data_IF_931179639108
#
_entry.id   IF_931179639108
#
_cell.length_a   1.000
_cell.length_b   1.000
_cell.length_c   1.000
_cell.angle_alpha   90.00
_cell.angle_beta   90.00
_cell.angle_gamma   90.00
#
_symmetry.space_group_name_H-M   'P 1'
#
loop_
_entity.id
_entity.type
_entity.pdbx_description
1 polymer ?
#
# COMPACT_ATOMS: atom_id res chain seq x y z
N UNK A 1 17.21 16.40 2.55
CA UNK A 1 16.77 14.99 2.01
C UNK A 1 15.55 14.95 2.81
N UNK A 2 14.18 14.57 1.96
CA UNK A 2 13.32 14.35 3.39
C UNK A 2 13.20 12.79 3.49
N UNK A 3 13.57 12.64 4.29
CA UNK A 3 13.45 11.05 5.47
C UNK A 3 12.40 10.87 5.28
N UNK A 4 11.72 9.46 5.54
CA UNK A 4 10.90 8.97 5.67
C UNK A 4 9.97 9.45 6.70
N UNK A 5 10.58 9.71 7.88
CA UNK A 5 10.42 10.32 9.21
C UNK A 5 9.69 11.71 8.90
N UNK A 6 10.57 12.57 7.89
CA UNK A 6 9.79 13.53 7.88
C UNK A 6 8.12 13.29 7.17
N UNK A 7 8.45 12.96 6.42
CA UNK A 7 7.09 12.29 5.74
C UNK A 7 6.00 12.20 6.20
N UNK A 8 5.83 11.59 7.28
CA UNK A 8 5.44 10.92 8.35
C UNK A 8 4.60 11.74 9.54
N UNK A 9 6.02 12.39 9.96
CA UNK A 9 5.87 13.51 11.14
C UNK A 9 4.94 14.82 10.80
N UNK A 10 5.66 15.20 9.76
CA UNK A 10 5.19 16.60 8.95
C UNK A 10 3.59 15.97 7.92
N UNK A 11 2.91 15.09 8.63
CA UNK A 11 1.48 14.26 7.48
C UNK A 11 0.76 15.39 7.63
N UNK A 12 0.08 16.74 7.72
CA UNK A 12 -0.38 17.67 7.33
C UNK A 12 0.17 18.26 6.36
N UNK A 13 -1.09 18.93 5.62
CA UNK A 13 -1.37 20.14 4.11
C UNK A 13 -1.15 18.89 3.33
N UNK A 14 -0.67 18.92 2.31
CA UNK A 14 -0.45 18.56 0.69
C UNK A 14 0.20 17.24 0.47
N UNK A 15 0.88 16.73 1.46
CA UNK A 15 1.89 15.65 1.28
C UNK A 15 0.86 14.04 2.39
N UNK A 16 -0.06 14.89 3.26
CA UNK A 16 -0.76 13.85 4.06
C UNK A 16 -1.88 13.11 3.15
N UNK A 17 -2.64 13.58 2.08
CA UNK A 17 -3.19 12.90 1.35
C UNK A 17 -2.38 11.60 0.47
N UNK A 18 -1.10 11.75 0.05
CA UNK A 18 -0.77 11.25 -0.63
C UNK A 18 0.29 9.90 0.43
N UNK A 19 0.51 9.96 1.82
CA UNK A 19 0.63 9.18 2.57
C UNK A 19 -0.45 8.45 3.88
N UNK A 20 -0.95 9.68 4.51
CA UNK A 20 -1.47 8.96 5.53
C UNK A 20 -2.97 8.61 4.96
N UNK A 21 -3.37 9.03 4.52
CA UNK A 21 -4.86 8.04 3.20
C UNK A 21 -4.40 6.63 2.87
N UNK A 22 -3.44 6.77 1.97
CA UNK A 22 -3.03 5.62 1.56
C UNK A 22 -2.74 4.72 2.16
N UNK A 23 -1.60 4.98 3.71
CA UNK A 23 -1.60 3.74 4.44
C UNK A 23 -2.73 3.07 5.09
N UNK A 24 -3.31 4.36 5.67
CA UNK A 24 -5.06 3.52 6.16
C UNK A 24 -5.54 2.75 5.10
N UNK A 25 -5.62 3.13 4.10
CA UNK A 25 -6.30 2.10 2.59
C UNK A 25 -5.61 0.98 3.03
N UNK A 26 -4.45 0.87 2.87
CA UNK A 26 -3.65 -0.75 2.82
C UNK A 26 -4.16 -1.35 4.16
N UNK A 27 -4.25 -0.59 5.36
CA UNK A 27 -4.18 -1.44 6.41
C UNK A 27 -5.57 -2.00 6.17
N UNK A 28 -6.71 -0.99 5.72
CA UNK A 28 -8.53 -1.36 6.02
C UNK A 28 -8.45 -2.41 4.99
N UNK A 29 -7.69 -2.57 4.05
CA UNK A 29 -7.50 -3.69 3.06
C UNK A 29 -7.29 -5.00 3.64
N UNK A 30 -6.35 -5.06 4.38
CA UNK A 30 -5.66 -6.45 5.19
C UNK A 30 -6.78 -6.23 5.85
N UNK A 31 -7.36 -5.27 6.97
CA UNK A 31 -8.15 -6.27 8.10
C UNK A 31 -9.75 -6.62 7.18
N UNK A 32 -9.65 -5.89 6.17
CA UNK A 32 -10.90 -6.55 5.28
C UNK A 32 -10.41 -8.11 4.98
N UNK A 33 -9.58 -8.29 5.01
CA UNK A 33 -9.14 -9.80 4.35
C UNK A 33 -9.29 -10.74 5.48
N UNK A 34 -8.78 -10.15 6.81
CA UNK A 34 -9.07 -10.88 7.78
C UNK A 34 -10.35 -11.05 7.84
N UNK A 35 -11.04 -9.97 8.10
CA UNK A 35 -12.42 -10.50 8.86
C UNK A 35 -13.38 -11.29 7.52
N UNK A 36 -13.13 -11.16 6.64
CA UNK A 36 -13.65 -11.94 5.64
C UNK A 36 -13.04 -13.56 5.50
N UNK A 37 -12.23 -13.56 6.40
CA UNK A 37 -11.03 -14.90 6.32
C UNK A 37 -10.86 -15.38 4.97
N UNK A 38 -10.01 -14.65 4.17
CA UNK A 38 -9.45 -14.21 2.92
C UNK A 38 -8.14 -14.41 3.06
N UNK A 39 -7.62 -13.91 4.22
CA UNK A 39 -5.96 -13.65 4.31
C UNK A 39 -5.09 -15.15 3.76
N UNK A 40 -5.81 -16.01 4.21
CA UNK A 40 -4.82 -17.11 4.17
C UNK A 40 -5.07 -17.96 2.65
N UNK A 41 -6.20 -17.21 1.91
CA UNK A 41 -6.03 -18.01 0.51
C UNK A 41 -5.36 -16.85 -0.27
N UNK A 42 -4.98 -15.53 -0.18
CA UNK A 42 -4.33 -14.93 -0.71
C UNK A 42 -2.78 -15.38 -0.84
N UNK A 43 -2.63 -15.20 -2.59
CA UNK A 43 -0.97 -15.44 -2.66
C UNK A 43 0.03 -14.16 -3.41
N UNK A 44 -1.00 -13.14 -3.79
CA UNK A 44 -0.43 -12.43 -4.04
C UNK A 44 -0.98 -11.18 -4.23
N UNK A 45 -1.14 -9.78 -3.96
CA UNK A 45 -1.55 -8.43 -3.50
C UNK A 45 -1.13 -7.67 -4.79
N UNK A 46 -2.05 -6.83 -5.43
CA UNK A 46 -1.81 -5.82 -6.55
C UNK A 46 -2.31 -4.28 -6.59
N UNK A 47 -1.63 -3.66 -6.59
CA UNK A 47 -2.35 -2.37 -6.12
C UNK A 47 -1.90 -0.96 -7.56
N UNK A 48 -2.89 -0.81 -7.76
CA UNK A 48 -3.31 0.57 -9.22
C UNK A 48 -3.39 1.84 -8.19
N UNK A 49 -2.83 2.37 -8.66
CA UNK A 49 -2.78 3.92 -8.06
C UNK A 49 -2.68 5.22 -9.40
N UNK A 50 -3.93 5.98 -9.06
CA UNK A 50 -4.27 6.75 -10.38
C UNK A 50 -4.42 8.14 -9.95
N UNK A 51 -4.88 8.95 -11.29
CA UNK A 51 -4.44 10.40 -10.80
C UNK A 51 -3.64 10.81 -10.75
N UNK A 52 -4.13 11.97 -9.54
CA UNK A 52 -2.75 12.80 -8.72
C UNK A 52 -2.02 11.82 -7.84
N UNK A 53 -2.25 10.63 -7.48
CA UNK A 53 -1.99 9.87 -6.52
C UNK A 53 -0.60 9.42 -7.39
N UNK A 54 -0.94 9.08 -8.46
CA UNK A 54 0.08 8.13 -9.45
C UNK A 54 1.01 9.38 -9.67
N UNK A 55 0.54 10.80 -10.36
CA UNK A 55 1.36 11.23 -10.72
C UNK A 55 2.37 12.21 -10.25
N UNK A 56 2.11 12.08 -8.56
CA UNK A 56 2.81 12.60 -7.15
C UNK A 56 3.37 11.47 -6.36
N UNK A 57 2.94 10.05 -6.69
CA UNK A 57 3.34 9.13 -5.63
C UNK A 57 4.39 8.62 -5.41
N UNK A 58 5.80 8.31 -6.47
CA UNK A 58 6.92 8.70 -6.23
C UNK A 58 7.65 9.21 -5.60
N UNK A 59 7.40 10.66 -6.09
CA UNK A 59 7.96 11.82 -5.14
C UNK A 59 7.42 12.02 -3.80
N UNK A 60 6.25 11.49 -3.59
CA UNK A 60 5.66 11.71 -1.98
C UNK A 60 5.49 10.18 -1.54
N UNK A 61 5.87 9.34 -1.72
CA UNK A 61 6.41 7.97 -1.01
C UNK A 61 5.09 7.41 -1.01
N UNK A 62 3.88 7.29 -1.70
CA UNK A 62 2.90 6.84 -1.55
C UNK A 62 2.49 5.70 -1.82
N UNK A 63 3.78 4.69 -2.72
CA UNK A 63 3.88 3.34 -2.84
C UNK A 63 4.25 2.86 -1.16
N UNK A 64 5.41 3.73 -0.64
CA UNK A 64 6.10 3.20 0.67
C UNK A 64 4.94 3.34 1.52
N UNK A 65 3.41 4.40 1.37
CA UNK A 65 3.09 4.34 2.84
C UNK A 65 1.70 3.12 2.40
N UNK A 66 1.45 2.61 0.96
CA UNK A 66 0.64 1.50 0.79
C UNK A 66 1.13 0.34 1.49
N UNK A 67 2.16 -0.04 0.91
CA UNK A 67 3.56 -1.11 1.37
C UNK A 67 2.87 -1.06 3.08
N UNK A 68 3.45 -0.23 3.70
CA UNK A 68 3.67 -0.65 4.88
C UNK A 68 1.90 -0.61 6.00
N UNK A 69 0.97 0.14 5.35
CA UNK A 69 -0.64 -0.15 5.50
C UNK A 69 -0.88 -2.22 5.38
N UNK A 70 -0.44 -2.37 4.15
CA UNK A 70 -0.79 -3.81 3.90
C UNK A 70 -0.08 -4.21 4.89
N UNK A 71 1.16 -4.02 5.50
CA UNK A 71 1.80 -4.59 6.07
C UNK A 71 1.00 -4.98 7.88
N UNK A 72 -0.21 -3.90 8.07
CA UNK A 72 -0.48 -3.83 9.21
C UNK A 72 -0.52 -2.68 10.08
N UNK A 73 0.09 -1.81 9.38
CA UNK A 73 0.52 -0.38 9.83
C UNK A 73 -0.26 1.28 10.32
N UNK A 74 -0.62 1.48 10.83
CA UNK A 74 -0.92 2.81 10.78
C UNK A 74 -0.10 4.12 11.01
N UNK A 75 -0.60 5.24 10.22
CA UNK A 75 0.32 6.31 10.37
C UNK A 75 0.98 6.87 12.01
N UNK A 76 -0.18 6.44 12.71
CA UNK A 76 0.34 7.19 14.51
C UNK A 76 1.29 6.07 14.99
N UNK A 77 0.76 4.53 14.64
CA UNK A 77 1.66 3.99 15.24
C UNK A 77 2.45 2.92 14.70
N UNK A 78 3.17 3.17 13.74
CA UNK A 78 4.09 3.08 12.75
C UNK A 78 5.65 3.09 13.36
N UNK A 79 6.62 1.76 13.09
CA UNK A 79 7.80 2.03 13.62
C UNK A 79 8.58 2.62 12.57
N UNK A 80 8.77 4.36 12.42
CA UNK A 80 9.27 5.05 11.02
C UNK A 80 10.68 4.40 11.00
N UNK A 81 11.40 3.80 11.89
CA UNK A 81 12.72 4.13 11.78
C UNK A 81 12.82 2.30 11.21
N UNK A 82 11.86 1.80 11.37
CA UNK A 82 11.91 0.18 10.33
C UNK A 82 11.47 0.55 8.69
N UNK A 83 11.20 1.26 8.72
CA UNK A 83 10.41 1.28 7.23
C UNK A 83 11.77 1.28 6.07
N UNK A 84 12.54 1.63 6.29
CA UNK A 84 13.48 1.44 5.56
C UNK A 84 14.12 0.25 5.05
N UNK A 85 14.50 -0.67 6.20
CA UNK A 85 14.58 -2.11 6.30
C UNK A 85 13.52 -2.43 5.49
N UNK A 86 12.37 -2.47 5.99
CA UNK A 86 11.15 -3.16 5.78
C UNK A 86 10.90 -3.25 4.29
N UNK A 87 11.04 -1.81 3.63
CA UNK A 87 10.80 -1.66 2.02
C UNK A 87 12.33 -2.54 1.09
N UNK A 88 13.32 -2.06 2.07
CA UNK A 88 14.59 -3.10 0.84
C UNK A 88 14.01 -4.76 1.18
N UNK A 89 13.72 -4.96 1.97
CA UNK A 89 13.22 -6.16 2.19
C UNK A 89 12.35 -6.91 1.47
N UNK A 90 11.35 -6.14 0.72
CA UNK A 90 10.34 -6.02 0.42
C UNK A 90 11.02 -6.24 -1.36
N UNK A 91 11.70 -5.28 -1.54
CA UNK A 91 12.18 -4.96 -2.82
C UNK A 91 13.21 -6.20 -3.52
N UNK A 92 13.85 -6.79 -2.47
CA UNK A 92 14.76 -7.52 -2.70
C UNK A 92 14.29 -9.02 -2.68
N UNK A 93 13.33 -9.21 -1.74
CA UNK A 93 12.88 -10.97 -1.99
C UNK A 93 11.81 -10.95 -2.64
N UNK A 94 10.67 -9.35 -3.16
CA UNK A 94 9.63 -9.91 -3.82
C UNK A 94 8.27 -10.12 -3.44
N UNK A 95 8.25 -10.39 -1.72
CA UNK A 95 7.16 -10.64 -1.16
C UNK A 95 6.96 -9.70 0.13
N UNK A 96 5.87 -9.40 0.31
CA UNK A 96 5.75 -8.55 1.20
C UNK A 96 4.59 -9.55 2.50
N UNK A 97 4.72 -9.47 3.75
CA UNK A 97 4.10 -9.88 4.89
C UNK A 97 3.25 -9.14 5.64
N UNK A 98 1.72 -9.21 5.31
CA UNK A 98 0.72 -8.94 5.48
C UNK A 98 0.25 -8.85 7.25
N UNK A 99 -0.28 -8.31 7.51
CA UNK A 99 -0.95 -8.12 8.92
C UNK A 99 -0.13 -8.53 10.19
N UNK A 100 1.00 -7.71 10.53
CA UNK A 100 1.55 -7.88 11.06
C UNK A 100 2.93 -8.98 10.99
N UNK A 101 3.22 -9.46 9.69
CA UNK A 101 3.64 -10.58 9.56
C UNK A 101 3.32 -11.93 9.98
N UNK A 102 1.87 -11.98 9.59
CA UNK A 102 1.03 -13.04 10.11
C UNK A 102 1.02 -14.03 8.54
N UNK A 103 1.26 -13.51 7.70
CA UNK A 103 0.79 -13.73 6.51
C UNK A 103 1.91 -13.50 5.34
N UNK A 104 2.53 -14.68 4.34
CA UNK A 104 3.17 -13.90 3.37
C UNK A 104 2.85 -13.74 1.99
N UNK A 105 2.82 -13.47 1.00
CA UNK A 105 2.34 -12.72 -0.61
C UNK A 105 3.48 -12.90 -1.30
N UNK A 106 3.47 -12.74 -2.77
CA UNK A 106 4.05 -12.57 -3.39
C UNK A 106 3.80 -11.10 -3.86
N UNK A 107 5.05 -10.18 -4.08
CA UNK A 107 4.84 -8.77 -4.15
C UNK A 107 5.96 -7.99 -4.66
N UNK A 108 6.20 -8.49 -6.07
CA UNK A 108 7.17 -7.86 -6.69
C UNK A 108 7.14 -6.74 -7.34
N UNK A 109 7.62 -6.00 -6.77
CA UNK A 109 7.23 -4.30 -7.12
C UNK A 109 6.73 -4.04 -8.24
N UNK A 110 7.71 -4.55 -9.39
CA UNK A 110 7.22 -4.02 -10.49
C UNK A 110 6.44 -4.33 -11.57
N UNK A 111 5.62 -5.48 -11.09
CA UNK A 111 4.36 -5.79 -10.95
C UNK A 111 3.15 -5.81 -10.68
N UNK A 112 3.43 -5.62 -8.91
CA UNK A 112 2.78 -5.23 -8.15
C UNK A 112 2.42 -4.00 -7.64
N UNK A 113 3.06 -2.94 -7.68
CA UNK A 113 2.67 -1.79 -7.49
C UNK A 113 2.93 -1.02 -8.97
N UNK A 114 1.81 -0.29 -9.76
CA UNK A 114 1.57 -0.03 -10.32
C UNK A 114 0.70 1.86 -10.43
N UNK A 115 1.67 2.56 -11.02
CA UNK A 115 1.35 3.69 -11.46
C UNK A 115 0.54 4.34 -12.81
N UNK A 116 -0.64 4.74 -12.87
CA UNK A 116 -1.59 5.42 -14.32
C UNK A 116 -1.44 6.24 -13.87
N UNK A 117 -1.11 7.00 -15.07
CA UNK A 117 -1.46 8.31 -15.61
C UNK A 117 -3.09 8.80 -15.64
N UNK A 118 -4.12 7.31 -15.51
CA UNK A 118 -5.39 8.16 -16.05
C UNK A 118 -6.25 7.72 -15.09
N UNK A 119 -7.42 8.96 -14.80
CA UNK A 119 -8.28 8.91 -13.82
C UNK A 119 -8.76 7.80 -13.77
N UNK A 120 -9.40 7.29 -11.97
CA UNK A 120 -10.35 6.43 -12.03
C UNK A 120 -11.83 7.09 -12.62
N UNK A 121 -12.86 6.65 -13.06
CA UNK A 121 -13.87 6.88 -13.74
C UNK A 121 -14.59 8.19 -12.54
N UNK A 122 -14.57 8.33 -11.54
CA UNK A 122 -15.29 9.11 -10.69
C UNK A 122 -14.67 10.16 -10.01
N UNK A 123 -13.14 9.87 -10.26
CA UNK A 123 -12.45 10.82 -9.52
C UNK A 123 -11.28 10.83 -9.99
N UNK A 124 -10.16 11.95 -8.87
CA UNK A 124 -8.94 12.28 -9.79
C UNK A 124 -7.63 11.74 -8.85
N UNK A 125 -8.01 11.32 -7.91
CA UNK A 125 -7.68 10.70 -7.17
C UNK A 125 -8.47 9.20 -6.37
N UNK A 126 -7.42 7.86 -6.94
CA UNK A 126 -7.88 6.73 -6.35
C UNK A 126 -6.85 5.98 -6.34
N UNK A 127 -7.12 4.73 -5.58
CA UNK A 127 -6.18 3.65 -5.83
C UNK A 127 -7.34 2.16 -5.47
N UNK A 128 -6.90 0.99 -6.26
CA UNK A 128 -7.34 0.15 -5.86
C UNK A 128 -6.42 -0.80 -5.63
N UNK A 129 -6.73 -1.89 -4.90
CA UNK A 129 -6.06 -3.15 -4.25
C UNK A 129 -6.89 -4.26 -4.35
N UNK A 130 -5.87 -5.12 -4.95
CA UNK A 130 -6.64 -6.28 -5.61
C UNK A 130 -5.75 -7.63 -4.71
N UNK A 131 -6.89 -8.57 -4.21
CA UNK A 131 -5.90 -9.79 -3.50
C UNK A 131 -6.26 -10.72 -4.90
N UNK A 132 -5.25 -12.05 -4.67
CA UNK A 132 -5.67 -13.21 -5.81
C UNK A 132 -5.11 -14.44 -4.94
N UNK A 133 -5.57 -15.25 -4.95
CA UNK A 133 -5.56 -16.70 -5.34
C UNK A 133 -5.42 -17.39 -6.51
N UNK A 134 -3.98 -17.47 -6.57
CA UNK A 134 -3.25 -17.73 -7.74
C UNK A 134 -3.63 -17.13 -8.86
N UNK A 135 -4.45 -16.84 -9.70
CA UNK A 135 -5.21 -16.47 -10.86
C UNK A 135 -6.52 -15.49 -10.46
N UNK A 136 -6.85 -15.78 -9.67
CA UNK A 136 -8.78 -15.33 -9.50
C UNK A 136 -8.08 -14.96 -8.12
N UNK A 137 -9.27 -13.18 -8.75
CA UNK A 137 -9.33 -12.22 -7.92
C UNK A 137 -10.32 -12.60 -6.98
N UNK A 138 -9.88 -12.82 -5.60
CA UNK A 138 -10.80 -13.30 -4.19
C UNK A 138 -11.42 -12.02 -3.33
N UNK A 139 -11.02 -10.63 -3.93
CA UNK A 139 -11.37 -9.49 -3.13
C UNK A 139 -10.72 -8.31 -3.87
N UNK A 140 -11.38 -7.32 -4.18
CA UNK A 140 -10.71 -6.17 -4.77
C UNK A 140 -11.26 -4.98 -3.85
N UNK A 141 -11.10 -3.73 -3.56
CA UNK A 141 -11.44 -2.77 -3.29
C UNK A 141 -10.90 -1.54 -3.71
N UNK A 142 -11.76 -0.35 -4.01
CA UNK A 142 -11.39 1.20 -4.81
C UNK A 142 -11.50 2.03 -3.65
N UNK A 143 -10.18 2.74 -3.45
CA UNK A 143 -10.01 3.88 -2.44
C UNK A 143 -10.09 5.38 -2.83
N UNK A 144 -10.58 6.16 -2.20
CA UNK A 144 -10.69 7.77 -3.36
C UNK A 144 -10.05 8.74 -2.06
#
# INVERSE_FOLDING_TARGET
MISVFDIFKIGIGPSSSHTVGPMKAGKQFTDDLVAQNLLHKTTKVVVDVYGSLSLTGKGHHTDIAIIMGLAGNLPDTVNIDAIPGFIQDVNTHSRLMLANGTHEVAFPVDQCMNFHADNLALHENGMRITALAGDDVIYSQTYY
#
